data_IF_730255265404
#
_entry.id   IF_730255265404
#
_cell.length_a   1.000
_cell.length_b   1.000
_cell.length_c   1.000
_cell.angle_alpha   90.00
_cell.angle_beta   90.00
_cell.angle_gamma   90.00
#
_symmetry.space_group_name_H-M   'P 1'
#
loop_
_entity.id
_entity.type
_entity.pdbx_description
1 polymer ?
#
# COMPACT_ATOMS: atom_id res chain seq x y z
N UNK A 1 34.75 -31.79 -41.27
CA UNK A 1 34.08 -32.12 -39.80
C UNK A 1 34.07 -33.68 -39.81
N UNK A 2 34.66 -34.03 -39.21
CA UNK A 2 34.86 -35.70 -38.86
C UNK A 2 33.78 -36.17 -37.99
N UNK A 3 32.38 -37.19 -37.98
CA UNK A 3 31.86 -37.79 -37.54
C UNK A 3 32.40 -37.70 -36.05
N UNK A 4 33.43 -38.87 -36.47
CA UNK A 4 34.35 -38.97 -35.02
C UNK A 4 34.66 -38.51 -34.16
N UNK A 5 34.93 -37.32 -34.42
CA UNK A 5 35.01 -36.21 -33.43
C UNK A 5 33.85 -35.58 -32.61
N UNK A 6 33.05 -35.14 -33.53
CA UNK A 6 31.58 -34.77 -32.72
C UNK A 6 31.37 -36.03 -31.81
N UNK A 7 31.09 -37.40 -32.34
CA UNK A 7 30.81 -38.46 -31.46
C UNK A 7 31.72 -38.61 -30.10
N UNK A 8 33.17 -38.14 -30.41
CA UNK A 8 33.51 -38.04 -28.42
C UNK A 8 33.23 -36.83 -27.99
N UNK A 9 33.10 -35.76 -28.62
CA UNK A 9 32.75 -34.64 -28.14
C UNK A 9 31.51 -34.60 -27.04
N UNK A 10 30.55 -35.66 -27.94
CA UNK A 10 29.13 -35.76 -27.34
C UNK A 10 29.52 -36.81 -26.27
N UNK A 11 29.94 -37.90 -26.47
CA UNK A 11 30.47 -38.93 -25.30
C UNK A 11 30.66 -38.49 -24.04
N UNK A 12 31.93 -37.52 -24.18
CA UNK A 12 32.73 -36.84 -22.84
C UNK A 12 32.57 -35.75 -22.29
N UNK A 13 31.32 -34.82 -23.23
CA UNK A 13 30.75 -33.75 -22.84
C UNK A 13 29.40 -33.68 -22.63
N UNK A 14 28.88 -34.67 -23.06
CA UNK A 14 27.13 -35.35 -22.74
C UNK A 14 26.49 -33.99 -21.93
N UNK A 15 26.58 -34.37 -20.54
CA UNK A 15 26.02 -33.27 -19.46
C UNK A 15 26.19 -31.82 -19.55
N UNK A 16 27.54 -31.33 -20.36
CA UNK A 16 27.69 -29.74 -20.65
C UNK A 16 26.52 -29.37 -21.63
N UNK A 17 26.47 -30.22 -22.55
CA UNK A 17 25.68 -30.43 -23.60
C UNK A 17 24.02 -30.00 -23.20
N UNK A 18 23.35 -31.37 -22.36
CA UNK A 18 22.51 -30.96 -21.65
C UNK A 18 22.07 -29.85 -20.99
N UNK A 19 22.74 -29.26 -20.25
CA UNK A 19 23.19 -28.05 -19.33
C UNK A 19 22.88 -27.07 -20.40
N UNK A 20 23.54 -26.75 -21.77
CA UNK A 20 23.11 -25.95 -22.62
C UNK A 20 22.06 -25.69 -23.44
N UNK A 21 21.74 -27.40 -23.48
CA UNK A 21 19.96 -27.00 -23.99
C UNK A 21 19.08 -26.79 -23.10
N UNK A 22 19.48 -26.92 -22.08
CA UNK A 22 18.59 -26.16 -21.14
C UNK A 22 17.96 -24.56 -20.70
N UNK A 23 19.64 -24.05 -20.90
CA UNK A 23 19.97 -22.89 -20.53
C UNK A 23 19.32 -22.55 -22.45
N UNK A 24 19.59 -22.68 -23.38
CA UNK A 24 18.63 -22.39 -24.33
C UNK A 24 16.86 -22.62 -24.69
N UNK A 25 16.73 -23.29 -23.93
CA UNK A 25 15.13 -23.24 -23.68
C UNK A 25 14.35 -22.62 -22.93
N UNK A 26 14.98 -21.83 -21.94
CA UNK A 26 14.89 -20.76 -21.27
C UNK A 26 15.06 -19.74 -22.15
N UNK A 27 16.02 -19.21 -22.61
CA UNK A 27 15.98 -18.12 -23.72
C UNK A 27 15.72 -18.40 -24.51
N UNK A 28 14.61 -19.42 -25.32
CA UNK A 28 13.49 -19.53 -25.88
C UNK A 28 11.88 -19.15 -25.78
N UNK A 29 12.30 -19.25 -24.70
CA UNK A 29 11.12 -19.23 -23.62
C UNK A 29 10.57 -17.46 -23.38
N UNK A 30 12.01 -16.92 -22.83
CA UNK A 30 12.48 -15.63 -22.66
C UNK A 30 11.47 -14.44 -24.24
N UNK A 31 12.03 -14.96 -25.26
CA UNK A 31 12.34 -14.38 -26.23
C UNK A 31 11.03 -14.78 -26.95
N UNK A 32 10.19 -15.80 -26.54
CA UNK A 32 8.66 -15.75 -26.94
C UNK A 32 7.75 -14.67 -26.04
N UNK A 33 8.14 -14.70 -24.86
CA UNK A 33 7.48 -13.33 -24.02
C UNK A 33 8.05 -12.02 -24.63
N UNK A 34 8.94 -11.67 -24.89
CA UNK A 34 9.11 -10.44 -25.31
C UNK A 34 8.36 -10.00 -26.58
N UNK A 35 8.54 -11.24 -26.77
CA UNK A 35 7.97 -10.88 -28.64
C UNK A 35 6.05 -10.49 -28.61
N UNK A 36 5.60 -11.15 -27.77
CA UNK A 36 4.06 -11.42 -26.63
C UNK A 36 3.87 -9.63 -26.35
N UNK A 37 4.95 -9.42 -25.80
CA UNK A 37 4.66 -8.35 -24.82
C UNK A 37 5.44 -6.89 -25.84
N UNK A 38 5.93 -7.32 -26.93
CA UNK A 38 6.52 -6.18 -27.96
C UNK A 38 5.36 -5.64 -28.81
N UNK A 39 4.33 -6.44 -29.05
CA UNK A 39 2.95 -5.83 -29.65
C UNK A 39 2.34 -5.45 -28.51
N UNK A 40 2.42 -5.57 -27.59
CA UNK A 40 1.53 -4.95 -25.92
C UNK A 40 2.28 -3.64 -26.09
N UNK A 41 3.47 -3.69 -25.77
CA UNK A 41 3.94 -1.79 -25.38
C UNK A 41 3.82 -1.12 -26.91
N UNK A 42 3.73 -1.72 -27.96
CA UNK A 42 3.02 -1.07 -28.94
C UNK A 42 2.32 -0.53 -29.35
N UNK A 43 1.06 -1.36 -28.66
CA UNK A 43 -0.03 -0.64 -28.88
C UNK A 43 -0.16 0.19 -27.52
N UNK A 44 0.40 -0.28 -26.53
CA UNK A 44 0.61 0.80 -25.23
C UNK A 44 0.74 2.17 -25.96
N UNK A 45 1.81 2.03 -26.61
CA UNK A 45 2.71 3.24 -27.42
C UNK A 45 1.79 3.92 -28.39
N UNK A 46 1.02 3.29 -28.91
CA UNK A 46 0.08 4.05 -30.07
C UNK A 46 -1.06 4.55 -29.36
N UNK A 47 -1.94 3.90 -28.25
CA UNK A 47 -2.69 4.28 -27.34
C UNK A 47 -2.33 5.78 -26.65
N UNK A 48 -1.54 5.46 -26.10
CA UNK A 48 -1.07 6.82 -25.75
C UNK A 48 -0.27 8.04 -26.78
N UNK A 49 -0.14 7.80 -27.73
CA UNK A 49 0.26 9.40 -28.47
C UNK A 49 -1.12 9.36 -29.39
N UNK A 50 -1.89 8.56 -29.69
CA UNK A 50 -3.76 8.58 -29.98
C UNK A 50 -4.45 9.05 -29.61
N UNK A 51 -4.33 8.84 -27.51
CA UNK A 51 -5.50 9.34 -26.27
C UNK A 51 -5.37 10.59 -26.61
N UNK A 52 -3.67 11.43 -26.72
CA UNK A 52 -3.76 12.80 -26.01
C UNK A 52 -3.30 12.68 -24.88
N UNK A 53 -3.70 11.58 -23.96
CA UNK A 53 -3.86 11.59 -22.81
C UNK A 53 -2.46 11.73 -22.03
N UNK A 54 -1.68 12.33 -21.37
CA UNK A 54 -0.60 12.70 -20.85
C UNK A 54 -0.39 11.57 -19.59
N UNK A 55 0.78 11.17 -19.42
CA UNK A 55 1.37 10.55 -18.56
C UNK A 55 0.98 11.21 -16.68
N UNK A 56 0.92 12.81 -16.95
CA UNK A 56 0.28 13.18 -15.74
C UNK A 56 -0.86 13.08 -15.65
N UNK A 57 -1.87 12.53 -16.79
CA UNK A 57 -3.34 12.83 -16.95
C UNK A 57 -4.16 11.43 -15.51
N UNK A 58 -3.17 10.52 -16.45
CA UNK A 58 -3.44 8.75 -15.46
C UNK A 58 -3.06 9.00 -14.02
N UNK A 59 -1.33 9.46 -13.45
CA UNK A 59 -1.04 10.09 -12.53
C UNK A 59 -2.01 10.35 -11.79
N UNK A 60 -2.46 11.71 -12.22
CA UNK A 60 -3.93 12.50 -11.33
C UNK A 60 -5.05 11.98 -11.09
N UNK A 61 -5.08 11.12 -12.17
CA UNK A 61 -6.76 10.14 -12.08
C UNK A 61 -6.63 9.15 -11.17
N UNK A 62 -5.24 8.46 -10.94
CA UNK A 62 -5.36 7.85 -10.18
C UNK A 62 -5.15 8.07 -8.75
N UNK A 63 -4.57 9.55 -8.26
CA UNK A 63 -4.54 9.95 -7.07
C UNK A 63 -5.82 10.43 -6.17
N UNK A 64 -6.72 10.74 -7.80
CA UNK A 64 -7.90 11.59 -7.60
C UNK A 64 -9.15 10.49 -6.68
N UNK A 65 -8.90 9.34 -7.51
CA UNK A 65 -9.43 8.58 -7.16
C UNK A 65 -9.46 7.89 -5.30
N UNK A 66 -8.17 7.79 -5.44
CA UNK A 66 -7.04 7.60 -3.97
C UNK A 66 -7.59 9.06 -3.05
N UNK A 67 -7.91 10.23 -3.46
CA UNK A 67 -7.78 11.47 -2.55
C UNK A 67 -9.39 11.19 -1.98
N UNK A 68 -10.48 11.29 -3.23
CA UNK A 68 -12.09 11.10 -3.20
C UNK A 68 -11.75 10.17 -2.43
N UNK A 69 -11.90 9.26 -2.35
CA UNK A 69 -12.16 8.27 -1.23
C UNK A 69 -11.54 8.47 0.09
N UNK A 70 -10.55 8.62 0.53
CA UNK A 70 -9.71 9.13 1.97
C UNK A 70 -10.43 10.22 2.05
N UNK A 71 -10.82 11.34 1.43
CA UNK A 71 -11.81 12.67 1.76
C UNK A 71 -13.43 11.99 2.22
N UNK A 72 -14.23 11.30 1.93
CA UNK A 72 -15.23 10.55 1.94
C UNK A 72 -14.85 9.60 3.22
N UNK A 73 -13.81 8.82 3.64
CA UNK A 73 -13.38 8.95 5.14
C UNK A 73 -12.76 9.42 5.48
N UNK A 74 -12.57 10.37 5.75
CA UNK A 74 -12.02 11.42 6.71
C UNK A 74 -13.25 12.08 7.15
N UNK A 75 -13.97 12.61 6.05
CA UNK A 75 -15.75 13.09 6.57
C UNK A 75 -16.13 12.64 7.31
N UNK A 76 -16.30 11.22 6.97
CA UNK A 76 -17.44 10.02 7.67
C UNK A 76 -16.58 9.88 8.76
N UNK A 77 -15.17 10.03 9.56
CA UNK A 77 -14.44 9.43 10.95
C UNK A 77 -15.05 11.04 11.36
N UNK A 78 -14.48 11.90 10.97
CA UNK A 78 -15.06 13.36 11.22
C UNK A 78 -16.49 13.15 12.35
N UNK A 79 -17.18 13.27 11.34
CA UNK A 79 -18.82 12.57 11.75
C UNK A 79 -18.85 11.97 12.92
N UNK A 80 -17.96 10.30 12.50
CA UNK A 80 -18.24 9.49 13.67
C UNK A 80 -17.68 9.79 14.96
N UNK A 81 -16.24 10.57 14.99
CA UNK A 81 -16.04 10.86 15.96
C UNK A 81 -16.49 11.91 17.06
N UNK A 82 -17.24 12.86 16.85
CA UNK A 82 -18.05 13.36 17.28
C UNK A 82 -18.96 12.74 17.99
N UNK A 83 -20.37 11.76 17.17
CA UNK A 83 -21.12 10.89 17.56
C UNK A 83 -20.50 10.24 18.81
N UNK A 84 -19.46 9.51 18.67
CA UNK A 84 -18.76 8.49 19.48
C UNK A 84 -17.92 8.74 20.30
N UNK A 85 -17.31 10.51 20.32
CA UNK A 85 -16.89 11.05 21.69
C UNK A 85 -17.22 10.56 23.07
N UNK A 86 -18.27 10.87 23.27
CA UNK A 86 -19.18 10.38 24.41
C UNK A 86 -18.99 8.89 24.78
N UNK A 87 -18.90 7.78 23.90
CA UNK A 87 -18.39 6.61 24.13
C UNK A 87 -16.82 6.52 23.97
N UNK A 88 -16.13 6.89 23.69
CA UNK A 88 -14.35 6.85 23.44
C UNK A 88 -14.19 6.99 24.96
N UNK A 89 -13.72 5.82 25.24
CA UNK A 89 -12.03 5.07 26.47
C UNK A 89 -10.75 5.55 26.32
N UNK A 90 -9.95 6.08 26.88
CA UNK A 90 -8.80 6.96 26.98
C UNK A 90 -7.88 6.08 27.87
N UNK A 91 -7.26 5.17 26.94
CA UNK A 91 -5.87 4.12 27.51
C UNK A 91 -4.41 5.01 27.58
N UNK A 92 -3.79 5.22 28.83
CA UNK A 92 -2.96 5.89 29.03
C UNK A 92 -1.54 4.62 28.54
N UNK A 93 -0.56 5.09 27.76
CA UNK A 93 0.55 3.76 27.17
C UNK A 93 1.45 4.28 28.09
N UNK A 94 2.89 3.24 27.74
CA UNK A 94 4.06 4.32 28.15
C UNK A 94 4.61 5.05 27.91
N UNK A 95 5.54 5.99 28.28
CA UNK A 95 6.49 7.14 28.00
C UNK A 95 5.89 8.10 27.71
N UNK A 96 4.36 8.73 27.46
CA UNK A 96 3.44 9.36 27.28
C UNK A 96 2.81 9.05 25.61
N UNK A 97 2.84 7.65 25.27
CA UNK A 97 2.29 7.57 24.20
C UNK A 97 0.22 7.44 24.87
N UNK A 98 -0.74 7.42 24.14
CA UNK A 98 -2.26 6.81 24.72
C UNK A 98 -2.75 6.65 23.41
N UNK A 99 -3.98 5.79 23.87
CA UNK A 99 -4.56 5.17 22.74
C UNK A 99 -5.87 5.33 23.18
N UNK A 100 -7.10 5.75 22.41
CA UNK A 100 -8.25 6.35 22.55
C UNK A 100 -9.29 5.39 21.33
N UNK A 101 -10.01 4.84 21.75
CA UNK A 101 -10.54 3.72 21.24
C UNK A 101 -12.36 4.16 21.24
N UNK A 102 -13.31 4.28 20.37
CA UNK A 102 -14.58 4.20 20.18
C UNK A 102 -15.04 2.93 19.34
N UNK A 103 -16.39 2.57 19.33
CA UNK A 103 -16.70 1.59 18.30
C UNK A 103 -16.33 1.76 17.49
N UNK A 104 -16.16 2.65 16.40
CA UNK A 104 -15.83 2.57 14.73
C UNK A 104 -14.86 3.70 14.74
N UNK A 105 -13.67 4.26 15.74
CA UNK A 105 -12.38 5.01 15.65
C UNK A 105 -11.37 4.74 16.49
N UNK A 106 -10.15 4.77 16.19
CA UNK A 106 -9.47 4.40 17.13
C UNK A 106 -8.38 5.37 16.82
N UNK A 107 -7.99 6.31 17.53
CA UNK A 107 -6.96 7.47 17.60
C UNK A 107 -5.53 6.98 18.52
N UNK A 108 -4.44 7.12 18.09
CA UNK A 108 -2.90 6.74 18.38
C UNK A 108 -2.35 8.23 18.53
N UNK A 109 -2.05 8.52 19.89
CA UNK A 109 -0.83 9.42 19.99
C UNK A 109 0.03 10.11 21.31
N UNK A 110 0.79 10.56 20.68
CA UNK A 110 2.02 10.82 21.86
C UNK A 110 1.63 12.59 22.69
N UNK A 111 1.68 12.52 23.76
CA UNK A 111 2.09 13.98 24.51
C UNK A 111 3.45 14.50 24.26
N UNK A 112 4.25 14.00 23.34
CA UNK A 112 5.64 14.90 22.91
C UNK A 112 4.84 14.81 21.38
N UNK A 113 3.99 14.77 20.59
CA UNK A 113 3.65 14.51 19.44
C UNK A 113 2.46 16.02 19.45
N UNK A 114 2.14 16.30 17.87
CA UNK A 114 1.16 17.84 17.74
C UNK A 114 0.39 16.98 16.66
N UNK A 115 0.73 15.19 16.40
CA UNK A 115 -0.02 14.54 15.83
C UNK A 115 -0.56 13.64 15.88
N UNK A 116 -1.77 12.98 15.66
CA UNK A 116 -2.24 11.57 16.23
C UNK A 116 -2.68 10.82 15.14
N UNK A 117 -2.09 9.45 15.39
CA UNK A 117 -2.89 8.49 13.92
C UNK A 117 -4.30 8.13 14.37
N UNK A 118 -4.67 8.28 12.91
CA UNK A 118 -6.68 8.02 13.19
C UNK A 118 -6.67 7.17 12.34
N UNK A 119 -7.97 5.72 12.92
CA UNK A 119 -8.13 4.68 12.16
C UNK A 119 -9.59 4.89 12.19
N UNK A 120 -10.39 4.46 10.83
CA UNK A 120 -11.52 4.79 11.33
C UNK A 120 -11.94 3.21 10.60
N UNK A 121 -12.86 2.68 11.37
CA UNK A 121 -12.95 0.79 10.92
C UNK A 121 -11.89 -0.04 10.36
N UNK A 122 -10.73 0.02 11.24
CA UNK A 122 -9.69 -0.31 10.40
C UNK A 122 -8.97 -0.34 9.71
N UNK A 123 -9.24 0.80 8.98
CA UNK A 123 -8.78 1.67 8.00
C UNK A 123 -8.22 2.48 8.50
N UNK A 124 -6.04 3.26 8.25
CA UNK A 124 -5.92 4.37 8.32
C UNK A 124 -6.18 5.50 8.02
N UNK A 125 -7.01 6.47 8.25
CA UNK A 125 -7.19 7.63 7.51
C UNK A 125 -6.36 8.69 7.86
N UNK A 126 -4.97 8.60 7.64
CA UNK A 126 -3.52 8.95 8.06
C UNK A 126 -3.48 9.96 9.55
N UNK A 127 -2.56 10.71 9.56
CA UNK A 127 -1.64 11.64 10.78
C UNK A 127 -2.72 12.62 10.54
N UNK A 128 -3.61 13.16 11.94
CA UNK A 128 -4.21 14.28 12.51
C UNK A 128 -3.51 15.06 13.05
N UNK A 129 -3.48 16.72 12.82
CA UNK A 129 -2.77 17.29 14.07
C UNK A 129 -4.08 17.75 14.86
N UNK A 130 -3.35 17.42 16.66
CA UNK A 130 -3.97 17.32 17.42
C UNK A 130 -4.92 19.19 17.85
N UNK A 131 -4.13 19.93 17.26
CA UNK A 131 -4.80 21.39 17.01
C UNK A 131 -5.76 21.40 16.34
N UNK A 132 -6.93 20.68 15.69
CA UNK A 132 -8.20 20.13 14.96
C UNK A 132 -8.91 20.02 15.91
N UNK A 133 -10.12 20.74 16.30
CA UNK A 133 -10.80 20.90 17.14
C UNK A 133 -11.86 19.60 17.11
N UNK A 134 -12.02 18.90 16.40
CA UNK A 134 -12.73 17.69 16.18
C UNK A 134 -11.80 16.67 17.30
N UNK A 135 -10.55 16.39 16.54
CA UNK A 135 -9.64 15.77 18.01
C UNK A 135 -9.63 16.10 19.04
N UNK A 136 -9.20 17.61 19.06
CA UNK A 136 -9.21 18.47 20.79
C UNK A 136 -10.98 17.51 21.08
N UNK A 137 -11.72 17.93 20.95
CA UNK A 137 -13.06 17.51 21.25
C UNK A 137 -13.15 16.15 21.48
N UNK A 138 -12.34 15.24 20.47
CA UNK A 138 -12.29 13.38 21.02
C UNK A 138 -11.44 13.22 22.27
N UNK A 139 -10.74 13.88 22.00
CA UNK A 139 -9.89 13.63 23.27
C UNK A 139 -10.20 13.89 24.73
N UNK A 140 -10.47 15.25 24.68
CA UNK A 140 -11.27 15.77 25.76
C UNK A 140 -12.41 15.08 26.43
N UNK A 141 -13.24 14.71 25.38
CA UNK A 141 -14.59 13.72 25.78
C UNK A 141 -14.15 12.20 26.52
N UNK A 142 -12.91 11.61 25.14
CA UNK A 142 -12.93 10.66 25.79
C UNK A 142 -11.48 10.19 27.64
N UNK A 143 -10.95 11.81 27.72
CA UNK A 143 -10.62 11.61 29.34
C UNK A 143 -11.69 11.95 29.99
N UNK A 144 -12.66 12.76 29.92
CA UNK A 144 -13.82 12.96 31.12
C UNK A 144 -14.24 11.45 31.37
N UNK A 145 -14.46 10.66 30.41
CA UNK A 145 -14.74 9.24 30.27
C UNK A 145 -13.55 8.16 30.96
N UNK A 146 -13.19 9.13 31.58
CA UNK A 146 -12.16 8.21 32.02
C UNK A 146 -12.55 6.77 32.82
N UNK A 147 -12.53 5.96 32.14
CA UNK A 147 -12.62 4.59 32.96
C UNK A 147 -11.37 4.32 34.05
N UNK A 148 -11.87 4.34 35.34
CA UNK A 148 -11.25 3.92 36.37
C UNK A 148 -10.09 2.80 36.23
N UNK A 149 -8.55 2.82 35.70
CA UNK A 149 -8.14 1.64 35.78
C UNK A 149 -8.65 0.74 36.76
N UNK A 150 -8.61 -0.65 35.65
CA UNK A 150 -9.31 -1.51 36.15
C UNK A 150 -8.45 -2.19 37.46
N UNK A 151 -8.99 -1.72 38.76
CA UNK A 151 -8.15 -2.40 40.16
C UNK A 151 -7.76 -4.00 39.96
#
# INVERSE_FOLDING_TARGET
MNIEVIKEFVMQNWLVIVVALIILFFVLNVVKTMLKWAIAIIIIAALLIYSGISIEQIKQTVTDVQSSTMDTLKKEATSIMLKEASKATYAAGKNGEFTITSPNVELKGSTKSDKVDVTFRGISVGEWKLDNDTIRTFVEQAQKNKTAPAS
#
